data_IF_088753635791
#
_entry.id   IF_088753635791
#
_cell.length_a   1.000
_cell.length_b   1.000
_cell.length_c   1.000
_cell.angle_alpha   90.00
_cell.angle_beta   90.00
_cell.angle_gamma   90.00
#
_symmetry.space_group_name_H-M   'P 1'
#
loop_
_entity.id
_entity.type
_entity.pdbx_description
1 polymer ?
#
# COMPACT_ATOMS: atom_id res chain seq x y z
N UNK A 1 13.47 -16.31 -3.25
CA UNK A 1 13.30 -17.77 -2.59
C UNK A 1 12.34 -16.71 -1.67
N UNK A 2 10.62 -17.18 -1.68
CA UNK A 2 9.90 -16.72 -0.12
C UNK A 2 10.09 -16.88 0.57
N UNK A 3 10.49 -16.29 1.44
CA UNK A 3 9.90 -16.54 3.18
C UNK A 3 8.63 -16.64 3.49
N UNK A 4 8.71 -17.79 3.90
CA UNK A 4 7.28 -17.99 4.56
C UNK A 4 7.59 -18.03 5.91
N UNK A 5 6.89 -16.83 6.49
CA UNK A 5 6.91 -16.72 7.87
C UNK A 5 5.26 -16.43 8.71
N UNK A 6 5.26 -17.67 9.55
CA UNK A 6 4.33 -17.48 10.48
C UNK A 6 4.75 -17.48 11.92
N UNK A 7 4.26 -16.56 12.57
CA UNK A 7 4.37 -16.15 13.97
C UNK A 7 3.36 -15.20 14.17
N UNK A 8 3.33 -15.67 15.41
CA UNK A 8 1.66 -15.48 16.03
C UNK A 8 2.21 -13.72 17.28
N UNK A 9 3.53 -13.66 17.66
CA UNK A 9 4.23 -12.79 18.44
C UNK A 9 5.91 -11.84 18.16
N UNK A 10 5.82 -11.18 17.79
CA UNK A 10 6.74 -10.17 17.65
C UNK A 10 7.98 -9.41 16.45
N UNK A 11 7.12 -9.67 15.44
CA UNK A 11 7.71 -9.83 14.47
C UNK A 11 7.72 -8.01 13.86
N UNK A 12 8.47 -7.05 13.45
CA UNK A 12 8.55 -6.14 13.41
C UNK A 12 8.06 -5.66 11.55
N UNK A 13 6.67 -4.97 11.34
CA UNK A 13 6.13 -4.92 10.17
C UNK A 13 6.15 -3.48 9.99
N UNK A 14 6.58 -2.81 8.86
CA UNK A 14 6.55 -1.44 8.81
C UNK A 14 6.15 -0.88 7.53
N UNK A 15 5.18 -0.11 7.02
CA UNK A 15 4.75 0.52 5.96
C UNK A 15 4.68 1.79 5.82
N UNK A 16 5.97 2.16 5.24
CA UNK A 16 6.33 3.94 4.56
C UNK A 16 6.06 3.93 3.41
N UNK A 17 5.39 5.40 3.16
CA UNK A 17 4.98 5.52 1.67
C UNK A 17 6.21 6.46 1.53
N UNK A 18 6.33 6.92 0.45
CA UNK A 18 7.52 8.44 0.55
C UNK A 18 7.15 9.20 -0.85
N UNK A 19 7.41 10.21 -1.03
CA UNK A 19 7.71 10.93 -2.25
C UNK A 19 8.89 11.53 -2.49
N UNK A 20 9.12 11.32 -3.97
CA UNK A 20 10.64 11.72 -3.96
C UNK A 20 10.53 12.84 -5.11
N UNK A 21 11.98 13.56 -4.94
CA UNK A 21 11.65 14.66 -6.07
C UNK A 21 11.26 14.85 -7.75
N UNK A 22 11.43 13.90 -7.95
CA UNK A 22 10.71 13.80 -9.84
C UNK A 22 9.27 13.18 -9.21
N UNK A 23 8.26 13.19 -7.95
CA UNK A 23 6.59 12.74 -8.46
C UNK A 23 6.44 11.85 -8.19
N UNK A 24 7.49 10.64 -8.04
CA UNK A 24 7.00 9.00 -8.10
C UNK A 24 7.04 8.79 -6.59
N UNK A 25 5.63 7.93 -6.66
CA UNK A 25 5.88 7.49 -4.90
C UNK A 25 6.22 6.32 -4.57
N UNK A 26 6.14 5.56 -3.30
CA UNK A 26 6.63 4.53 -3.00
C UNK A 26 6.15 3.46 -1.96
N UNK A 27 5.49 2.53 -2.16
CA UNK A 27 5.45 2.12 -0.88
C UNK A 27 6.18 0.83 -0.28
N UNK A 28 7.12 1.41 0.56
CA UNK A 28 8.02 0.10 1.29
C UNK A 28 7.29 -0.32 2.26
N UNK A 29 7.60 -1.70 2.20
CA UNK A 29 7.70 -2.52 3.40
C UNK A 29 8.80 -3.26 3.93
N UNK A 30 8.92 -3.03 5.34
CA UNK A 30 10.08 -3.89 6.33
C UNK A 30 9.40 -4.79 7.12
N UNK A 31 9.61 -6.15 6.92
CA UNK A 31 9.64 -7.03 7.37
C UNK A 31 10.26 -8.00 8.08
N UNK A 32 11.10 -7.80 9.27
CA UNK A 32 12.06 -8.61 10.10
C UNK A 32 13.29 -8.56 9.13
N UNK A 33 13.71 -9.52 8.89
CA UNK A 33 14.72 -9.59 8.30
C UNK A 33 14.78 -10.29 6.99
N UNK A 34 13.20 -10.15 6.29
CA UNK A 34 13.48 -10.01 4.91
C UNK A 34 13.98 -8.55 4.13
N UNK A 35 14.57 -8.73 3.12
CA UNK A 35 14.90 -7.76 2.47
C UNK A 35 13.67 -6.70 2.11
N UNK A 36 13.85 -5.52 2.00
CA UNK A 36 12.69 -4.42 1.99
C UNK A 36 12.07 -4.58 0.48
N UNK A 37 10.78 -4.28 0.88
CA UNK A 37 10.04 -4.24 -0.35
C UNK A 37 9.81 -3.30 -1.24
N UNK A 38 9.87 -2.83 -2.01
CA UNK A 38 9.82 -1.00 -2.33
C UNK A 38 8.97 -1.71 -3.92
N UNK A 39 7.61 -0.71 -3.70
CA UNK A 39 6.70 -0.90 -4.72
C UNK A 39 6.75 0.48 -5.30
N UNK A 40 6.76 1.16 -6.68
CA UNK A 40 6.34 2.16 -7.47
C UNK A 40 4.91 2.06 -7.00
N UNK A 41 4.70 3.53 -6.88
CA UNK A 41 3.42 3.83 -7.44
C UNK A 41 3.52 5.17 -8.26
N UNK A 42 3.09 4.26 -9.58
CA UNK A 42 2.86 5.40 -10.95
C UNK A 42 2.28 6.55 -10.81
N UNK A 43 2.32 7.71 -11.25
CA UNK A 43 1.71 8.90 -11.47
C UNK A 43 0.68 8.80 -12.47
N UNK A 44 1.39 7.69 -13.80
CA UNK A 44 0.52 7.66 -14.51
C UNK A 44 -1.24 6.48 -14.93
N UNK A 45 -0.99 5.58 -13.43
CA UNK A 45 -1.69 4.78 -12.74
C UNK A 45 -1.50 4.99 -11.03
N UNK A 46 -2.27 6.03 -10.85
CA UNK A 46 -2.20 6.26 -9.28
C UNK A 46 -2.99 5.17 -8.37
N UNK A 47 -2.11 4.68 -7.84
CA UNK A 47 -2.73 3.11 -7.27
C UNK A 47 -3.67 3.70 -5.57
N UNK A 48 -3.56 4.97 -5.47
CA UNK A 48 -3.86 5.37 -4.08
C UNK A 48 -5.03 4.96 -3.67
N UNK A 49 -6.51 5.71 -4.60
CA UNK A 49 -7.43 5.27 -3.96
C UNK A 49 -8.07 3.01 -3.90
N UNK A 50 -7.23 2.66 -5.28
CA UNK A 50 -7.55 1.42 -5.04
C UNK A 50 -6.62 0.89 -3.82
N UNK A 51 -5.94 1.13 -2.96
CA UNK A 51 -5.04 0.80 -1.89
C UNK A 51 -5.88 1.03 -1.01
N UNK A 52 -6.63 2.20 -0.93
CA UNK A 52 -7.13 2.59 0.08
C UNK A 52 -8.89 1.59 -0.08
N UNK A 53 -9.46 1.11 -1.00
CA UNK A 53 -10.40 0.27 -1.25
C UNK A 53 -10.51 -1.13 -0.71
N UNK A 54 -9.07 -1.44 -1.37
CA UNK A 54 -8.24 -2.51 -0.84
C UNK A 54 -8.12 -3.06 0.61
N UNK A 55 -7.92 -1.73 1.23
CA UNK A 55 -7.84 -1.78 2.57
C UNK A 55 -9.01 -1.63 3.61
N UNK A 56 -9.87 -1.21 2.58
CA UNK A 56 -11.81 -1.14 3.46
C UNK A 56 -12.17 -2.32 3.17
N UNK A 57 -11.71 -3.29 1.72
CA UNK A 57 -12.76 -4.62 1.18
C UNK A 57 -12.12 -5.30 2.65
N UNK A 58 -10.75 -5.30 2.63
CA UNK A 58 -10.04 -6.35 3.88
C UNK A 58 -11.16 -5.80 5.42
N UNK A 59 -11.07 -4.62 5.63
CA UNK A 59 -11.71 -4.22 6.86
C UNK A 59 -13.25 -4.45 7.37
N UNK A 60 -13.95 -4.79 6.11
CA UNK A 60 -15.55 -5.04 5.85
C UNK A 60 -15.88 -6.24 5.53
N UNK A 61 -15.03 -7.32 5.10
CA UNK A 61 -15.26 -8.29 4.40
C UNK A 61 -14.53 -9.75 4.53
N UNK A 62 -14.90 -10.69 4.94
CA UNK A 62 -14.20 -11.90 5.24
C UNK A 62 -13.56 -12.81 3.51
N UNK A 63 -13.03 -12.79 3.37
CA UNK A 63 -12.23 -13.30 2.20
C UNK A 63 -10.79 -13.35 1.68
N UNK A 64 -10.76 -13.76 0.42
CA UNK A 64 -9.43 -13.01 -0.41
C UNK A 64 -10.08 -12.19 -1.35
N UNK A 65 -9.16 -10.67 -1.30
CA UNK A 65 -9.02 -9.71 -1.85
C UNK A 65 -7.59 -9.03 -2.18
N UNK A 66 -7.49 -8.88 -3.41
CA UNK A 66 -6.56 -8.70 -4.57
C UNK A 66 -6.69 -7.21 -4.97
N UNK A 67 -5.22 -6.66 -4.84
CA UNK A 67 -4.97 -5.52 -5.44
C UNK A 67 -3.80 -5.69 -6.55
N UNK A 68 -3.32 -4.89 -7.89
CA UNK A 68 -2.45 -5.35 -8.59
C UNK A 68 -1.84 -3.83 -8.82
N UNK A 69 -0.94 -3.35 -8.73
CA UNK A 69 -0.29 -2.29 -9.23
C UNK A 69 1.11 -2.34 -10.22
N UNK A 70 0.36 -1.59 -11.36
CA UNK A 70 1.42 -0.96 -12.41
C UNK A 70 2.55 -0.28 -12.02
N UNK A 71 3.94 -0.92 -12.19
CA UNK A 71 5.18 -0.48 -11.68
C UNK A 71 5.78 0.02 -13.11
N UNK A 72 5.22 0.78 -13.84
CA UNK A 72 5.50 1.45 -15.28
C UNK A 72 6.05 0.00 -16.12
N UNK A 73 5.17 -0.94 -16.27
CA UNK A 73 5.06 -1.76 -16.96
C UNK A 73 5.86 -3.35 -16.63
N UNK A 74 5.45 -3.13 -14.91
CA UNK A 74 5.89 -4.39 -13.70
C UNK A 74 4.82 -4.88 -13.21
N UNK A 75 4.10 -5.60 -12.86
CA UNK A 75 2.83 -5.69 -12.15
C UNK A 75 3.63 -5.96 -10.67
N UNK A 76 3.31 -5.76 -9.39
CA UNK A 76 3.43 -6.52 -8.10
C UNK A 76 1.48 -6.83 -7.75
N UNK A 77 1.02 -7.66 -7.76
CA UNK A 77 -0.06 -7.88 -6.29
C UNK A 77 0.32 -8.40 -5.47
N UNK A 78 -0.74 -7.36 -4.80
CA UNK A 78 -1.02 -7.66 -2.61
C UNK A 78 -1.99 -8.31 -2.67
N UNK A 79 -1.84 -9.99 -2.33
CA UNK A 79 -3.37 -10.19 -2.33
C UNK A 79 -3.20 -10.34 -0.56
N UNK A 80 -4.49 -10.51 0.06
CA UNK A 80 -4.73 -10.50 1.33
C UNK A 80 -6.29 -11.42 1.43
N UNK A 81 -5.54 -12.46 2.51
CA UNK A 81 -6.76 -13.53 2.61
C UNK A 81 -7.27 -13.24 4.40
N UNK A 82 -8.13 -13.32 5.44
CA UNK A 82 -8.59 -12.85 6.34
C UNK A 82 -8.47 -15.13 6.18
N UNK A 83 -7.64 -15.04 7.45
CA UNK A 83 -7.65 -16.59 8.10
C UNK A 83 -8.82 -17.11 8.60
N UNK A 84 -9.10 -15.54 9.30
CA UNK A 84 -10.35 -15.82 10.22
C UNK A 84 -10.46 -14.17 10.61
N UNK A 85 -11.28 -14.06 12.12
CA UNK A 85 -11.51 -12.72 11.93
C UNK A 85 -10.38 -11.80 12.29
N UNK A 86 -9.63 -12.72 12.91
CA UNK A 86 -8.09 -11.75 13.83
C UNK A 86 -6.65 -11.80 12.86
N UNK A 87 -6.74 -12.58 12.31
CA UNK A 87 -5.61 -13.23 11.47
C UNK A 87 -5.76 -12.63 9.48
N UNK A 88 -4.79 -12.34 9.30
CA UNK A 88 -4.80 -11.70 7.52
C UNK A 88 -3.58 -12.79 7.33
N UNK A 89 -3.55 -13.38 6.38
CA UNK A 89 -2.51 -13.41 5.21
C UNK A 89 -2.42 -12.79 4.33
N UNK A 90 -1.07 -11.99 4.11
CA UNK A 90 -0.53 -11.35 3.34
C UNK A 90 0.55 -11.91 2.12
N UNK A 91 0.17 -12.09 0.70
CA UNK A 91 0.88 -12.21 -0.19
C UNK A 91 1.77 -11.71 -0.97
N UNK A 92 2.51 -11.24 -1.29
CA UNK A 92 3.13 -9.87 -2.13
C UNK A 92 3.75 -10.80 -3.25
N UNK A 93 3.89 -10.23 -4.65
CA UNK A 93 4.19 -11.38 -5.59
C UNK A 93 4.64 -10.22 -6.69
N UNK A 94 5.94 -10.36 -7.77
CA UNK A 94 6.30 -9.63 -9.00
C UNK A 94 6.55 -11.14 -9.49
N UNK A 95 5.71 -11.01 -10.68
CA UNK A 95 6.35 -11.49 -11.72
C UNK A 95 6.17 -12.97 -11.82
N UNK A 96 5.21 -13.36 -10.89
CA UNK A 96 4.64 -14.74 -10.70
C UNK A 96 5.94 -15.43 -9.23
N UNK A 97 7.01 -14.62 -8.77
CA UNK A 97 7.28 -15.01 -7.78
C UNK A 97 6.80 -14.11 -6.12
N UNK A 98 6.56 -14.77 -5.28
CA UNK A 98 6.35 -14.58 -4.22
C UNK A 98 7.89 -13.62 -3.29
N UNK A 99 7.26 -12.78 -3.38
CA UNK A 99 7.92 -12.02 -2.44
C UNK A 99 8.31 -11.60 -0.69
N UNK A 100 6.91 -11.72 -0.42
CA UNK A 100 6.66 -12.15 0.77
C UNK A 100 5.42 -12.83 0.88
N UNK A 101 5.49 -14.08 1.64
CA UNK A 101 4.29 -14.46 2.54
C UNK A 101 3.70 -14.57 3.79
N UNK A 102 3.37 -13.49 4.68
CA UNK A 102 3.31 -13.80 5.71
C UNK A 102 1.98 -13.68 6.41
N UNK A 103 1.31 -14.10 7.73
CA UNK A 103 0.48 -14.09 8.44
C UNK A 103 0.75 -12.62 9.48
N UNK A 104 -0.65 -11.88 9.44
CA UNK A 104 -0.37 -10.58 10.60
C UNK A 104 -1.46 -10.84 11.33
N UNK A 105 -1.61 -9.87 12.82
CA UNK A 105 -2.80 -9.65 13.05
C UNK A 105 -3.77 -8.69 12.39
N UNK A 106 -5.04 -8.67 11.70
CA UNK A 106 -5.76 -7.84 10.99
C UNK A 106 -5.74 -6.38 11.35
N UNK A 107 -6.14 -6.13 12.61
CA UNK A 107 -6.52 -4.76 12.99
C UNK A 107 -5.50 -4.03 13.10
N UNK A 108 -4.19 -4.20 13.69
CA UNK A 108 -2.87 -3.77 13.75
C UNK A 108 -2.12 -3.91 12.59
N UNK A 109 -2.52 -5.18 11.64
CA UNK A 109 -2.02 -4.36 9.91
C UNK A 109 -2.85 -3.10 9.36
N UNK A 110 -4.13 -2.96 9.52
CA UNK A 110 -4.99 -2.50 9.05
C UNK A 110 -4.67 -0.74 9.50
N UNK A 111 -4.67 -0.79 10.70
CA UNK A 111 -4.33 0.10 11.58
C UNK A 111 -2.56 0.91 11.26
N UNK A 112 -1.64 0.23 11.18
CA UNK A 112 -0.38 0.62 10.52
C UNK A 112 -0.57 1.24 9.29
N UNK A 113 -1.30 0.63 8.31
CA UNK A 113 -1.64 1.31 6.49
C UNK A 113 -2.29 2.30 6.88
N UNK A 114 -3.64 2.33 7.21
CA UNK A 114 -4.48 3.54 7.56
C UNK A 114 -3.60 5.29 8.31
N UNK A 115 -2.58 4.86 9.37
CA UNK A 115 -1.94 5.86 9.81
C UNK A 115 -0.88 5.80 8.81
N UNK A 116 -0.03 5.43 8.25
CA UNK A 116 1.01 5.53 7.13
C UNK A 116 0.11 6.65 5.91
N UNK A 117 -0.94 6.50 5.62
CA UNK A 117 -1.83 6.86 4.46
C UNK A 117 -2.01 8.60 4.98
N UNK A 118 -2.88 8.19 6.14
CA UNK A 118 -2.65 10.00 7.21
C UNK A 118 -1.80 10.28 6.86
N UNK A 119 -0.42 9.96 7.33
CA UNK A 119 0.72 10.63 7.87
C UNK A 119 1.33 11.64 6.15
N UNK A 120 1.47 10.20 5.21
CA UNK A 120 1.92 10.43 4.14
C UNK A 120 0.64 11.78 3.52
N UNK A 121 -0.52 11.61 3.64
CA UNK A 121 -0.88 13.01 2.76
C UNK A 121 -0.82 14.13 3.45
N UNK A 122 -0.60 13.94 4.59
CA UNK A 122 -0.45 15.47 5.77
C UNK A 122 0.99 15.83 5.33
N UNK A 123 2.10 14.99 5.21
CA UNK A 123 3.33 15.97 5.14
C UNK A 123 4.10 15.73 4.41
N UNK A 124 3.69 14.26 3.96
CA UNK A 124 4.89 14.02 2.31
C UNK A 124 4.32 14.32 0.91
N UNK A 125 3.07 13.99 0.47
CA UNK A 125 2.00 13.93 -0.48
C UNK A 125 2.14 15.79 -0.67
N UNK A 126 2.84 16.27 -1.97
CA UNK A 126 3.06 17.12 -2.21
C UNK A 126 2.04 16.76 -3.76
N UNK A 127 0.74 17.62 -3.95
CA UNK A 127 0.60 17.76 -5.35
C UNK A 127 0.91 18.17 -6.67
N UNK A 128 1.32 19.48 -6.02
CA UNK A 128 2.57 19.85 -7.18
C UNK A 128 3.22 19.33 -7.73
N UNK A 129 4.19 18.52 -7.16
CA UNK A 129 5.10 17.55 -7.97
C UNK A 129 4.59 16.06 -8.43
N UNK A 130 3.85 15.40 -7.71
CA UNK A 130 3.38 14.78 -7.98
C UNK A 130 2.58 14.17 -9.21
N UNK A 131 2.98 13.50 -10.32
CA UNK A 131 2.83 13.33 -12.03
C UNK A 131 3.64 14.41 -12.81
N UNK A 132 4.51 15.18 -12.24
CA UNK A 132 5.41 15.98 -12.94
C UNK A 132 6.36 15.95 -13.55
N UNK A 133 6.51 14.38 -14.05
CA UNK A 133 7.39 13.70 -14.88
C UNK A 133 7.16 13.99 -16.31
N UNK A 134 5.33 14.13 -16.85
CA UNK A 134 5.28 13.93 -18.02
C UNK A 134 4.79 15.09 -18.39
N UNK A 135 4.69 16.17 -17.87
CA UNK A 135 4.00 17.23 -18.28
C UNK A 135 4.46 18.89 -17.76
N UNK A 136 5.15 19.36 -17.98
CA UNK A 136 5.88 20.60 -17.02
C UNK A 136 4.62 21.54 -17.36
N UNK A 137 3.53 21.78 -17.94
CA UNK A 137 2.46 22.44 -18.72
C UNK A 137 0.83 22.03 -18.10
N UNK A 138 0.55 21.10 -17.42
CA UNK A 138 -0.45 21.03 -16.69
C UNK A 138 -0.15 20.95 -15.18
N UNK A 139 -0.24 21.83 -14.24
CA UNK A 139 -1.04 21.45 -12.86
C UNK A 139 -2.31 21.04 -13.35
N UNK A 140 -2.39 19.36 -13.26
CA UNK A 140 -4.07 18.83 -12.98
C UNK A 140 -3.75 19.31 -11.54
N UNK A 141 -5.35 19.58 -11.56
CA UNK A 141 -5.91 20.34 -10.07
C UNK A 141 -6.17 18.57 -9.28
N UNK A 142 -4.76 17.77 -8.73
CA UNK A 142 -4.83 16.36 -8.12
C UNK A 142 -5.47 16.59 -6.77
N UNK A 143 -6.56 16.51 -6.99
CA UNK A 143 -7.52 16.19 -5.44
C UNK A 143 -7.42 14.93 -4.87
N UNK A 144 -6.43 14.10 -5.25
CA UNK A 144 -6.16 12.52 -4.80
C UNK A 144 -5.92 12.72 -3.11
N UNK A 145 -5.34 14.10 -2.58
CA UNK A 145 -5.59 14.28 -0.77
C UNK A 145 -6.56 14.64 -0.24
N UNK A 146 -7.11 15.59 -1.38
CA UNK A 146 -9.13 16.14 -0.74
C UNK A 146 -9.67 14.37 -0.64
N UNK A 147 -9.58 13.61 -1.57
CA UNK A 147 -10.08 12.72 -2.52
C UNK A 147 -10.20 11.53 -1.26
N UNK A 148 -8.61 11.07 -1.33
CA UNK A 148 -8.34 10.33 0.21
C UNK A 148 -8.79 10.55 1.52
N UNK A 149 -8.60 11.51 1.57
CA UNK A 149 -8.59 11.72 3.19
C UNK A 149 -9.99 12.17 3.27
N UNK A 150 -11.11 12.14 2.36
CA UNK A 150 -12.16 11.80 2.93
C UNK A 150 -13.04 10.25 2.31
N UNK A 151 -12.22 9.44 1.49
CA UNK A 151 -12.03 7.98 1.76
C UNK A 151 -12.88 7.18 2.75
N UNK A 152 -13.85 6.67 3.20
CA UNK A 152 -14.36 6.03 3.60
C UNK A 152 -13.43 5.02 4.62
N UNK A 153 -12.30 4.46 4.47
CA UNK A 153 -11.14 3.34 5.09
C UNK A 153 -10.48 4.75 6.11
N UNK A 154 -10.15 5.85 5.54
CA UNK A 154 -9.66 6.98 5.62
C UNK A 154 -10.02 7.78 7.65
N UNK A 155 -11.48 7.47 6.84
CA UNK A 155 -12.39 8.10 8.06
C UNK A 155 -13.47 7.22 8.98
N UNK A 156 -13.10 6.36 8.78
CA UNK A 156 -13.30 5.27 9.90
C UNK A 156 -12.53 5.96 11.21
N UNK A 157 -13.03 5.50 12.24
CA UNK A 157 -11.78 5.35 13.87
C UNK A 157 -11.21 4.20 13.64
#
# INVERSE_FOLDING_TARGET
>A
MAKRIFDNQGNSFKINLALHNHGISFLNIDYDEVEPIVIVLSDLFTPFDDIADWLLDIHRHQGEHKLVIDEEGRFTSLFAKSINNDELLLNICRAHSDILLATFNKEPFLKLFKNELHRFLRQDFDSQKFGGRYDEQKPLKDNTKERLLNHPFLKSD
#
